data_IF_691512609500
#
_entry.id   IF_691512609500
#
_cell.length_a   1.000
_cell.length_b   1.000
_cell.length_c   1.000
_cell.angle_alpha   90.00
_cell.angle_beta   90.00
_cell.angle_gamma   90.00
#
_symmetry.space_group_name_H-M   'P 1'
#
loop_
_entity.id
_entity.type
_entity.pdbx_description
1 polymer ?
#
# COMPACT_ATOMS: atom_id res chain seq x y z
N UNK A 1 16.98 7.54 14.59
CA UNK A 1 16.40 6.41 13.84
C UNK A 1 15.78 5.79 14.96
N UNK A 2 14.40 6.22 15.25
CA UNK A 2 13.38 5.79 16.41
C UNK A 2 12.93 4.28 15.38
N UNK A 3 13.03 2.82 15.80
CA UNK A 3 12.27 1.57 15.43
C UNK A 3 11.01 1.96 15.70
N UNK A 4 10.05 2.37 15.05
CA UNK A 4 8.76 2.12 14.76
C UNK A 4 8.45 0.64 15.22
N UNK A 5 8.86 0.36 16.29
CA UNK A 5 8.18 -1.06 17.05
C UNK A 5 6.69 -1.48 16.59
N UNK A 6 6.39 -2.29 15.80
CA UNK A 6 5.05 -3.03 15.91
C UNK A 6 5.29 -3.73 16.40
N UNK A 7 3.84 -3.59 18.29
CA UNK A 7 4.58 -4.53 18.90
C UNK A 7 4.30 -6.11 18.30
N UNK A 8 4.99 -7.34 19.08
CA UNK A 8 5.45 -8.87 18.84
C UNK A 8 4.08 -9.29 19.19
N UNK A 9 3.21 -8.47 19.55
CA UNK A 9 1.60 -9.74 20.56
C UNK A 9 0.43 -8.62 20.18
N UNK A 10 -0.73 -9.48 20.23
CA UNK A 10 -1.79 -8.94 20.09
C UNK A 10 -1.95 -7.29 21.38
N UNK A 11 -2.53 -6.76 20.75
CA UNK A 11 -3.16 -5.28 21.78
C UNK A 11 -4.76 -5.51 21.86
N UNK A 12 -5.23 -5.21 23.03
CA UNK A 12 -6.35 -5.05 23.57
C UNK A 12 -6.06 -3.57 23.83
N UNK A 13 -6.55 -2.57 23.04
CA UNK A 13 -6.75 -1.28 23.38
C UNK A 13 -8.09 -0.82 23.98
N UNK A 14 -8.38 -0.04 25.20
CA UNK A 14 -9.43 0.54 25.53
C UNK A 14 -9.54 2.01 24.79
N UNK A 15 -10.90 2.14 23.96
CA UNK A 15 -11.34 3.37 23.19
C UNK A 15 -11.53 4.25 24.61
N UNK A 16 -10.90 5.88 24.75
CA UNK A 16 -11.12 6.43 25.69
C UNK A 16 -12.31 7.70 25.05
N UNK A 17 -13.10 8.09 26.41
CA UNK A 17 -14.21 8.64 26.06
C UNK A 17 -13.85 10.30 25.01
N UNK A 18 -12.83 10.71 24.68
CA UNK A 18 -12.66 11.56 23.72
C UNK A 18 -12.44 11.15 22.38
N UNK A 19 -12.88 9.80 21.63
CA UNK A 19 -13.04 9.39 20.85
C UNK A 19 -14.20 8.91 20.71
N UNK A 20 -15.13 8.59 21.38
CA UNK A 20 -16.63 8.43 20.82
C UNK A 20 -17.24 8.67 19.65
N UNK A 21 -17.67 7.81 18.72
CA UNK A 21 -17.80 8.44 17.52
C UNK A 21 -16.83 7.95 16.28
N UNK A 22 -15.69 8.01 16.97
CA UNK A 22 -14.70 7.24 15.69
C UNK A 22 -14.74 6.37 14.81
N UNK A 23 -14.63 6.23 13.78
CA UNK A 23 -14.21 5.36 12.80
C UNK A 23 -14.08 4.88 12.90
N UNK A 24 -13.68 3.14 13.29
CA UNK A 24 -12.61 2.00 13.67
C UNK A 24 -11.28 1.91 12.63
N UNK A 25 -11.40 2.25 11.09
CA UNK A 25 -10.35 2.39 10.58
C UNK A 25 -9.54 3.86 10.42
N UNK A 26 -10.08 4.68 11.05
CA UNK A 26 -9.24 5.85 11.67
C UNK A 26 -8.49 5.61 12.76
N UNK A 27 -9.33 5.49 13.98
CA UNK A 27 -8.37 4.77 15.05
C UNK A 27 -7.34 3.41 14.93
N UNK A 28 -7.38 3.07 14.09
CA UNK A 28 -6.43 2.14 13.53
C UNK A 28 -5.25 2.46 13.08
N UNK A 29 -5.65 3.45 11.88
CA UNK A 29 -4.55 4.35 11.18
C UNK A 29 -3.73 5.15 12.47
N UNK A 30 -3.94 5.75 13.12
CA UNK A 30 -3.62 6.21 14.68
C UNK A 30 -2.96 5.22 15.41
N UNK A 31 -3.00 3.88 15.51
CA UNK A 31 -2.80 3.02 16.29
C UNK A 31 -1.37 2.07 15.96
N UNK A 32 -1.67 1.95 14.68
CA UNK A 32 -0.43 1.28 13.35
C UNK A 32 0.15 2.49 12.94
N UNK A 33 0.87 3.27 12.89
CA UNK A 33 1.03 4.57 12.59
C UNK A 33 2.57 4.05 11.21
N UNK A 34 2.23 4.44 10.01
CA UNK A 34 3.33 4.29 8.91
C UNK A 34 2.13 2.50 8.08
N UNK A 35 0.83 2.19 8.97
CA UNK A 35 0.57 1.00 8.07
C UNK A 35 -0.48 2.00 6.80
N UNK A 36 0.03 1.07 5.83
CA UNK A 36 -0.95 1.21 4.29
C UNK A 36 -2.38 0.79 4.65
N UNK A 37 -3.84 2.14 4.02
CA UNK A 37 -5.04 2.04 4.19
C UNK A 37 -5.23 0.18 3.77
N UNK A 38 -4.78 -0.35 2.83
CA UNK A 38 -5.11 -1.29 2.47
C UNK A 38 -4.64 -2.76 3.12
N UNK A 39 -3.71 -2.28 4.16
CA UNK A 39 -3.43 -3.24 4.92
C UNK A 39 -4.27 -3.26 6.62
N UNK A 40 -4.71 -2.08 7.19
CA UNK A 40 -5.79 -1.92 8.07
C UNK A 40 -7.30 -2.29 7.52
N UNK A 41 -7.82 -2.30 6.65
CA UNK A 41 -8.81 -2.73 5.41
C UNK A 41 -8.85 -4.33 5.50
N UNK A 42 -7.49 -5.01 4.88
CA UNK A 42 -7.25 -6.18 5.45
C UNK A 42 -7.48 -6.71 6.83
N UNK A 43 -7.02 -6.58 8.06
CA UNK A 43 -6.56 -6.95 9.21
C UNK A 43 -8.22 -7.16 9.50
N UNK A 44 -9.42 -5.77 8.95
CA UNK A 44 -10.40 -5.57 9.36
C UNK A 44 -11.15 -6.85 9.20
N UNK A 45 -11.39 -7.00 7.65
CA UNK A 45 -11.81 -7.57 6.76
C UNK A 45 -11.63 -9.28 7.26
N UNK A 46 -10.35 -9.84 7.36
CA UNK A 46 -10.21 -11.01 8.06
C UNK A 46 -10.93 -11.39 9.40
N UNK A 47 -11.27 -10.47 10.18
CA UNK A 47 -11.63 -10.63 11.85
C UNK A 47 -10.51 -10.64 12.68
N UNK A 48 -9.20 -9.83 12.14
CA UNK A 48 -8.34 -10.15 13.25
C UNK A 48 -8.01 -9.25 13.85
N UNK A 49 -8.57 -7.60 13.53
CA UNK A 49 -9.42 -6.83 14.48
C UNK A 49 -11.05 -7.22 15.09
N UNK A 50 -10.91 -6.83 16.16
CA UNK A 50 -12.10 -6.94 17.23
C UNK A 50 -12.81 -6.06 17.54
N UNK A 51 -14.11 -5.74 17.62
CA UNK A 51 -14.65 -4.36 19.07
C UNK A 51 -15.55 -5.17 20.09
N UNK A 52 -15.06 -5.21 21.81
CA UNK A 52 -15.52 -6.29 22.17
C UNK A 52 -15.78 -7.82 21.68
N UNK A 53 -14.43 -8.49 21.51
CA UNK A 53 -14.54 -9.44 20.74
C UNK A 53 -15.41 -10.03 20.10
N UNK A 54 -16.40 -9.26 18.91
CA UNK A 54 -17.28 -9.47 17.66
C UNK A 54 -16.19 -8.54 16.48
N UNK A 55 -16.93 -9.06 15.34
CA UNK A 55 -15.96 -8.66 13.87
C UNK A 55 -16.49 -7.23 13.53
N UNK A 56 -16.31 -6.58 12.95
CA UNK A 56 -16.65 -5.13 13.22
C UNK A 56 -15.98 -4.97 11.43
N UNK A 57 -16.88 -3.81 11.01
CA UNK A 57 -16.76 -3.21 9.86
C UNK A 57 -15.47 -2.09 9.85
N UNK A 58 -15.08 -1.78 8.75
CA UNK A 58 -13.79 -0.60 8.68
C UNK A 58 -14.41 1.11 9.35
N UNK A 59 -15.75 0.67 8.94
CA UNK A 59 -16.64 2.27 9.02
C UNK A 59 -17.55 2.63 10.55
N UNK A 60 -17.19 1.11 11.40
CA UNK A 60 -17.86 1.08 12.28
C UNK A 60 -17.57 2.07 13.23
N UNK A 61 -18.26 2.56 14.09
CA UNK A 61 -18.26 3.62 15.00
C UNK A 61 -18.04 3.12 16.56
N UNK A 62 -17.04 3.44 16.78
CA UNK A 62 -16.51 3.56 18.16
C UNK A 62 -17.49 4.02 19.37
N UNK A 63 -17.53 2.96 20.72
CA UNK A 63 -17.80 4.35 21.87
C UNK A 63 -16.90 4.26 22.53
N UNK A 64 -16.79 5.35 23.39
CA UNK A 64 -16.09 5.60 24.73
C UNK A 64 -15.72 4.32 25.41
N UNK A 65 -14.97 3.32 25.64
CA UNK A 65 -15.00 2.51 26.32
C UNK A 65 -14.57 1.25 26.09
N UNK A 66 -14.90 1.37 24.84
CA UNK A 66 -14.68 -0.15 24.32
C UNK A 66 -13.84 -0.41 23.90
N UNK A 67 -13.49 -2.04 24.14
CA UNK A 67 -12.35 -2.73 23.81
C UNK A 67 -11.76 -3.33 22.38
N UNK A 68 -10.94 -2.86 21.41
CA UNK A 68 -10.50 -2.92 20.40
C UNK A 68 -9.38 -4.01 20.41
N UNK A 69 -9.55 -4.99 19.91
CA UNK A 69 -8.27 -6.02 19.72
C UNK A 69 -7.65 -5.85 18.40
N UNK A 70 -6.14 -5.54 18.68
CA UNK A 70 -5.42 -5.29 17.25
C UNK A 70 -4.61 -6.43 17.59
N UNK A 71 -4.48 -7.24 16.10
CA UNK A 71 -3.42 -7.93 15.87
C UNK A 71 -1.84 -7.85 15.99
N UNK A 72 -1.05 -8.41 16.21
CA UNK A 72 0.80 -8.06 15.71
C UNK A 72 0.42 -7.84 14.30
N UNK A 73 1.02 -6.48 13.88
CA UNK A 73 1.39 -6.25 12.27
C UNK A 73 2.81 -5.88 12.52
N UNK A 74 3.58 -6.64 11.51
CA UNK A 74 4.98 -6.20 11.21
C UNK A 74 4.96 -5.56 9.93
N UNK A 75 4.89 -4.19 9.81
CA UNK A 75 5.33 -3.04 9.20
C UNK A 75 6.78 -3.18 8.63
N UNK A 76 6.38 -3.64 7.11
CA UNK A 76 8.04 -3.73 6.80
C UNK A 76 7.77 -1.65 6.85
N UNK A 77 9.48 -1.70 7.56
CA UNK A 77 9.87 -0.07 7.05
C UNK A 77 9.76 0.17 5.75
N UNK A 78 9.60 1.00 5.50
CA UNK A 78 9.59 1.57 4.14
C UNK A 78 10.99 1.40 3.62
N UNK A 79 11.28 -0.49 2.96
CA UNK A 79 12.66 -0.23 3.00
C UNK A 79 12.87 0.57 1.47
N UNK A 80 13.99 0.90 1.39
CA UNK A 80 14.28 1.61 0.24
C UNK A 80 13.74 0.63 -0.99
N UNK A 81 13.02 0.89 -2.12
CA UNK A 81 12.66 0.15 -2.75
C UNK A 81 13.56 0.23 -3.70
N UNK A 82 14.45 -1.04 -4.21
CA UNK A 82 15.60 -1.03 -4.32
C UNK A 82 15.03 -0.86 -6.00
N UNK A 83 16.23 -0.29 -6.53
CA UNK A 83 15.55 0.22 -7.65
C UNK A 83 15.37 -0.87 -9.00
N UNK A 84 14.79 -0.68 -9.90
CA UNK A 84 14.42 -1.50 -10.86
C UNK A 84 15.45 -2.25 -11.61
N UNK A 85 15.47 -3.61 -11.54
CA UNK A 85 16.74 -3.87 -12.87
C UNK A 85 17.25 -3.48 -13.75
N UNK A 86 18.70 -2.74 -13.32
CA UNK A 86 19.15 -2.13 -14.86
C UNK A 86 18.65 -2.58 -16.00
N UNK A 87 19.10 -4.04 -16.71
CA UNK A 87 18.06 -4.69 -17.66
C UNK A 87 16.72 -4.44 -18.01
N UNK A 88 15.92 -4.25 -17.00
CA UNK A 88 14.54 -4.15 -17.39
C UNK A 88 14.45 -2.46 -17.72
N UNK A 89 15.13 -2.01 -17.10
CA UNK A 89 15.56 -0.14 -17.61
C UNK A 89 15.43 0.03 -19.22
N UNK A 90 16.81 -1.11 -19.18
CA UNK A 90 17.39 -0.78 -20.99
C UNK A 90 15.87 -1.55 -21.91
N UNK A 91 16.14 -2.09 -21.16
CA UNK A 91 14.62 -2.95 -21.87
C UNK A 91 13.10 -1.79 -22.31
N UNK A 92 12.67 -1.09 -21.42
CA UNK A 92 11.87 -0.74 -21.24
C UNK A 92 12.45 0.96 -22.61
N UNK A 93 13.33 1.60 -22.05
CA UNK A 93 14.03 3.07 -22.88
C UNK A 93 13.69 2.02 -24.37
N UNK A 94 14.08 1.14 -24.61
CA UNK A 94 14.41 0.66 -26.19
C UNK A 94 12.91 0.25 -26.49
N UNK A 95 11.50 0.10 -25.94
CA UNK A 95 10.25 -0.13 -26.03
C UNK A 95 9.43 1.19 -26.45
N UNK A 96 10.08 2.24 -25.97
CA UNK A 96 9.77 3.68 -26.19
C UNK A 96 9.15 3.92 -27.80
N UNK A 97 8.15 3.47 -27.81
CA UNK A 97 7.14 3.88 -29.54
C UNK A 97 7.39 5.15 -30.14
N UNK A 98 6.62 5.96 -29.02
CA UNK A 98 6.38 8.13 -29.51
C UNK A 98 6.85 8.12 -27.80
N UNK A 99 7.12 9.49 -28.62
CA UNK A 99 7.22 10.89 -27.08
C UNK A 99 7.02 12.14 -27.68
N UNK A 100 5.99 12.81 -26.68
CA UNK A 100 5.86 14.39 -27.29
C UNK A 100 5.56 15.08 -25.99
N UNK A 101 5.26 16.02 -25.66
CA UNK A 101 5.76 17.19 -24.45
C UNK A 101 4.22 16.33 -23.95
N UNK A 102 3.46 15.44 -24.31
CA UNK A 102 1.97 15.43 -23.79
C UNK A 102 1.79 13.72 -23.42
N UNK A 103 2.35 13.11 -24.13
CA UNK A 103 2.18 11.33 -24.28
C UNK A 103 3.47 10.82 -24.55
N UNK A 104 3.55 9.56 -23.84
CA UNK A 104 4.73 8.62 -23.90
C UNK A 104 3.64 7.24 -24.17
N UNK A 105 3.91 6.75 -25.50
CA UNK A 105 3.65 5.36 -25.97
C UNK A 105 4.92 4.45 -25.80
N UNK A 106 4.17 3.67 -25.07
CA UNK A 106 5.49 2.50 -24.66
C UNK A 106 4.98 0.79 -25.31
N UNK A 107 5.47 0.21 -26.09
CA UNK A 107 5.03 -1.63 -26.24
C UNK A 107 6.01 -1.97 -24.86
N UNK A 108 4.54 -2.08 -24.15
CA UNK A 108 4.87 -3.27 -22.91
C UNK A 108 5.51 -4.27 -22.96
N UNK A 109 6.16 -4.66 -22.69
CA UNK A 109 6.93 -5.90 -22.83
C UNK A 109 5.68 -6.87 -21.68
N UNK A 110 5.62 -7.93 -22.54
CA UNK A 110 4.78 -9.32 -21.80
C UNK A 110 5.51 -9.68 -20.90
N UNK A 111 4.86 -10.18 -19.75
CA UNK A 111 5.17 -10.89 -18.37
C UNK A 111 5.89 -9.62 -17.39
N UNK A 112 5.07 -8.31 -17.98
CA UNK A 112 5.85 -6.90 -17.07
C UNK A 112 4.07 -7.03 -16.78
N UNK A 113 4.19 -6.13 -15.38
CA UNK A 113 2.77 -5.56 -14.96
C UNK A 113 2.77 -4.16 -15.41
N UNK A 114 1.42 -3.52 -15.17
CA UNK A 114 1.68 -2.36 -15.25
C UNK A 114 1.92 -1.28 -14.30
N UNK A 115 1.91 -1.65 -13.11
CA UNK A 115 2.19 -1.45 -11.50
C UNK A 115 2.56 -2.55 -10.84
N UNK A 116 2.95 -1.89 -9.81
CA UNK A 116 3.71 -2.79 -8.76
C UNK A 116 2.27 -3.35 -7.83
N UNK A 117 2.43 -4.29 -7.13
CA UNK A 117 1.57 -4.98 -6.34
C UNK A 117 1.78 -6.05 -5.42
N UNK A 118 0.53 -7.18 -4.97
CA UNK A 118 1.07 -7.86 -4.14
C UNK A 118 2.67 -9.13 -4.65
N UNK A 119 3.41 -8.49 -3.91
CA UNK A 119 4.75 -9.57 -4.39
C UNK A 119 5.42 -8.70 -6.02
N UNK A 120 4.97 -7.66 -6.68
CA UNK A 120 5.87 -7.24 -7.59
C UNK A 120 5.84 -5.97 -6.77
N UNK A 121 7.49 -5.79 -7.19
CA UNK A 121 7.88 -4.48 -6.45
C UNK A 121 8.12 -3.33 -7.78
N UNK A 122 8.23 -3.48 -8.76
CA UNK A 122 8.36 -2.56 -10.32
C UNK A 122 7.73 -3.02 -11.51
N UNK A 123 6.60 -2.42 -11.93
CA UNK A 123 5.63 -2.60 -12.94
C UNK A 123 6.13 -1.27 -13.86
N UNK A 124 5.30 -1.61 -14.93
CA UNK A 124 5.90 -0.50 -16.08
C UNK A 124 6.34 0.64 -15.64
N UNK A 125 5.47 1.53 -14.78
CA UNK A 125 4.95 2.83 -14.32
C UNK A 125 6.12 3.06 -13.11
N UNK A 126 6.84 2.08 -12.31
CA UNK A 126 7.67 2.48 -11.37
C UNK A 126 9.36 2.51 -12.25
N UNK A 127 9.24 1.76 -12.96
CA UNK A 127 9.88 1.35 -13.87
C UNK A 127 10.57 2.55 -14.69
N UNK A 128 9.62 3.86 -15.30
CA UNK A 128 9.80 4.43 -16.17
C UNK A 128 10.14 5.76 -15.49
N UNK A 129 9.61 6.01 -14.09
CA UNK A 129 9.82 6.88 -13.32
C UNK A 129 11.44 6.77 -13.00
N UNK A 130 11.56 5.73 -12.56
CA UNK A 130 13.13 5.28 -12.38
C UNK A 130 13.68 5.74 -12.94
N UNK A 131 13.62 6.02 -14.53
CA UNK A 131 14.44 5.82 -15.84
C UNK A 131 14.23 7.15 -15.80
N UNK A 132 13.05 7.96 -15.72
CA UNK A 132 12.96 9.47 -15.31
C UNK A 132 12.54 10.25 -14.49
N UNK A 133 13.62 10.65 -13.28
CA UNK A 133 13.70 10.82 -12.17
C UNK A 133 12.90 12.52 -12.65
N UNK A 134 11.92 12.62 -11.91
CA UNK A 134 11.40 13.83 -11.73
C UNK A 134 10.42 13.96 -12.75
N UNK A 135 9.97 13.69 -13.83
CA UNK A 135 8.84 13.85 -14.71
C UNK A 135 7.70 13.11 -14.47
N UNK A 136 6.66 13.97 -14.44
CA UNK A 136 5.45 13.53 -13.82
C UNK A 136 4.67 13.00 -14.50
N UNK A 137 5.05 11.04 -14.96
CA UNK A 137 4.21 10.42 -15.47
C UNK A 137 3.19 9.75 -14.78
N UNK A 138 2.23 9.71 -15.53
CA UNK A 138 0.38 8.72 -14.92
C UNK A 138 0.63 8.02 -16.23
N UNK A 139 -0.36 6.80 -15.36
CA UNK A 139 -1.01 5.75 -16.71
C UNK A 139 -2.08 6.44 -17.11
N UNK A 140 -2.42 6.56 -18.66
CA UNK A 140 -3.55 6.74 -18.64
C UNK A 140 -4.92 5.56 -19.33
N UNK A 141 -3.95 4.65 -19.23
CA UNK A 141 -4.91 3.10 -18.67
C UNK A 141 -3.40 1.83 -18.42
N UNK A 142 -3.98 0.81 -18.11
CA UNK A 142 -3.19 -0.17 -18.17
C UNK A 142 -3.87 -1.69 -19.10
N UNK A 143 -2.78 -2.17 -19.26
CA UNK A 143 -2.79 -4.27 -19.80
C UNK A 143 -2.60 -4.49 -19.00
N UNK A 144 -2.94 -5.96 -18.76
CA UNK A 144 -2.73 -7.11 -17.94
C UNK A 144 -1.04 -7.58 -18.22
N UNK A 145 -1.10 -7.83 -17.66
CA UNK A 145 0.76 -8.53 -16.88
C UNK A 145 1.20 -9.15 -18.51
N UNK A 146 0.34 -10.18 -18.76
CA UNK A 146 0.20 -11.21 -19.99
C UNK A 146 0.11 -10.69 -21.29
N UNK A 147 -0.59 -9.55 -21.52
CA UNK A 147 -0.91 -9.12 -22.60
C UNK A 147 0.25 -8.37 -22.93
N UNK A 148 0.36 -8.06 -24.54
CA UNK A 148 1.70 -6.70 -25.19
C UNK A 148 0.55 -6.29 -26.34
#
# INVERSE_FOLDING_TARGET
MAANDVSTGVRLVRVPEDRDGQRLDNFLLLQLKGAPRSLVYKLVRSGQVRINGKRAKADSRLSGGDEVRIPPVKLNEPGEQRPPPKGLLDRLAASILFEDKAILAVNKPSGLATHGGSGISHGLIESLRALRPGEPLELVHRLDRDTS
#
